data_IF_609696190741
#
_entry.id   IF_609696190741
#
_cell.length_a   1.000
_cell.length_b   1.000
_cell.length_c   1.000
_cell.angle_alpha   90.00
_cell.angle_beta   90.00
_cell.angle_gamma   90.00
#
_symmetry.space_group_name_H-M   'P 1'
#
loop_
_entity.id
_entity.type
_entity.pdbx_description
1 polymer ?
#
# COMPACT_ATOMS: atom_id res chain seq x y z
N UNK A 1 12.45 -1.22 24.12
CA UNK A 1 11.78 -2.51 23.84
C UNK A 1 12.96 -3.79 23.32
N UNK A 2 13.43 -4.78 23.91
CA UNK A 2 14.24 -5.61 23.88
C UNK A 2 13.95 -7.20 22.30
N UNK A 3 11.94 -6.95 22.09
CA UNK A 3 11.75 -8.13 21.76
C UNK A 3 12.61 -7.47 19.98
N UNK A 4 13.26 -8.03 19.31
CA UNK A 4 13.59 -7.94 17.79
C UNK A 4 12.18 -8.85 17.03
N UNK A 5 12.07 -7.90 15.93
CA UNK A 5 10.60 -8.58 14.96
C UNK A 5 11.18 -10.56 14.70
N UNK A 6 10.46 -11.13 15.04
CA UNK A 6 10.62 -12.31 14.30
C UNK A 6 10.12 -12.48 12.80
N UNK A 7 11.27 -13.21 12.03
CA UNK A 7 11.18 -12.87 10.41
C UNK A 7 11.41 -14.38 9.94
N UNK A 8 11.64 -15.50 10.53
CA UNK A 8 11.84 -16.81 10.06
C UNK A 8 9.96 -17.53 9.52
N UNK A 9 9.62 -17.65 8.22
CA UNK A 9 8.22 -17.93 7.94
C UNK A 9 7.28 -17.12 8.89
N UNK A 10 7.24 -15.67 8.89
CA UNK A 10 6.61 -15.11 9.60
C UNK A 10 5.55 -14.20 8.62
N UNK A 11 4.44 -13.92 9.07
CA UNK A 11 3.46 -12.79 8.33
C UNK A 11 3.60 -11.81 9.21
N UNK A 12 3.65 -10.50 8.55
CA UNK A 12 3.54 -9.39 8.63
C UNK A 12 2.75 -8.24 9.06
N UNK A 13 1.64 -8.37 9.82
CA UNK A 13 0.39 -7.15 9.07
C UNK A 13 0.51 -5.83 9.96
N UNK A 14 0.26 -4.98 8.87
CA UNK A 14 0.59 -3.49 8.73
C UNK A 14 -0.89 -2.86 8.55
N UNK A 15 -1.47 -2.26 9.43
CA UNK A 15 -2.35 -1.51 9.06
C UNK A 15 -2.05 -0.32 9.35
N UNK A 16 -2.87 0.79 8.58
CA UNK A 16 -2.16 2.32 8.80
C UNK A 16 -3.46 3.34 7.93
N UNK A 17 -4.09 3.67 9.07
CA UNK A 17 -4.87 5.39 8.18
C UNK A 17 -4.71 6.39 8.49
N UNK A 18 -4.92 7.48 7.31
CA UNK A 18 -4.73 8.59 7.75
C UNK A 18 -5.94 9.36 7.91
N UNK A 19 -5.77 11.02 8.08
CA UNK A 19 -6.90 11.32 8.62
C UNK A 19 -6.58 12.48 7.82
N UNK A 20 -7.58 12.74 6.35
CA UNK A 20 -6.92 14.55 6.13
C UNK A 20 -8.17 15.55 6.28
N UNK A 21 -8.15 16.65 6.19
CA UNK A 21 -9.69 17.65 6.94
C UNK A 21 -10.44 17.13 7.61
N UNK A 22 -10.30 15.90 8.66
CA UNK A 22 -11.27 15.34 9.40
C UNK A 22 -11.96 13.89 8.86
N UNK A 23 -11.42 13.77 7.20
CA UNK A 23 -11.72 12.63 6.71
C UNK A 23 -11.11 11.29 6.89
N UNK A 24 -11.62 9.79 7.17
CA UNK A 24 -10.27 8.98 7.47
C UNK A 24 -9.92 8.32 6.28
N UNK A 25 -8.93 7.23 5.99
CA UNK A 25 -8.92 6.21 5.52
C UNK A 25 -7.77 5.30 5.64
N UNK A 26 -7.95 4.05 5.16
CA UNK A 26 -7.36 2.88 6.10
C UNK A 26 -6.96 2.03 5.00
N UNK A 27 -6.04 1.64 4.96
CA UNK A 27 -5.63 0.35 4.14
C UNK A 27 -4.37 -0.45 5.30
N UNK A 28 -4.56 -2.27 4.59
CA UNK A 28 -4.14 -2.83 5.30
C UNK A 28 -3.18 -4.04 4.71
N UNK A 29 -1.65 -4.26 4.85
CA UNK A 29 -1.71 -5.41 4.16
C UNK A 29 -0.77 -5.49 4.68
N UNK A 30 -0.75 -7.27 4.31
CA UNK A 30 0.32 -8.63 4.84
C UNK A 30 1.53 -8.61 3.93
N UNK A 31 2.73 -8.66 4.95
CA UNK A 31 3.92 -9.04 4.23
C UNK A 31 4.23 -10.62 4.93
N UNK A 32 4.82 -11.18 3.80
CA UNK A 32 5.40 -12.43 3.76
C UNK A 32 6.59 -12.73 4.11
N UNK A 33 7.54 -13.23 4.92
CA UNK A 33 8.93 -13.38 4.89
C UNK A 33 9.17 -15.12 4.94
N UNK A 34 9.98 -15.29 3.77
CA UNK A 34 10.17 -16.45 3.17
C UNK A 34 9.36 -17.42 3.32
N UNK A 35 7.70 -16.94 2.64
CA UNK A 35 6.18 -17.63 2.86
C UNK A 35 6.95 -19.16 2.11
N UNK A 36 6.09 -20.09 2.64
CA UNK A 36 5.59 -21.56 2.41
C UNK A 36 4.34 -21.70 1.37
N UNK A 37 4.54 -22.33 0.49
CA UNK A 37 3.67 -22.24 -1.05
C UNK A 37 1.76 -22.31 -0.62
N UNK A 38 1.90 -23.04 0.68
CA UNK A 38 0.81 -22.93 1.49
C UNK A 38 -0.15 -21.57 1.91
N UNK A 39 0.76 -20.84 2.17
CA UNK A 39 1.07 -19.36 2.95
C UNK A 39 0.87 -18.47 1.87
N UNK A 40 1.08 -18.88 0.66
CA UNK A 40 1.28 -17.99 -0.79
C UNK A 40 -0.41 -18.28 -1.51
N UNK A 41 -1.04 -19.50 -0.98
CA UNK A 41 -2.24 -20.22 -1.85
C UNK A 41 -3.61 -19.35 -0.56
N UNK A 42 -3.27 -19.32 0.51
CA UNK A 42 -3.88 -18.90 1.39
C UNK A 42 -4.33 -17.32 1.39
N UNK A 43 -3.00 -16.92 1.20
CA UNK A 43 -3.23 -15.16 0.55
C UNK A 43 -3.66 -15.03 -0.66
N UNK A 44 -3.45 -15.72 -1.48
CA UNK A 44 -3.97 -15.74 -2.97
C UNK A 44 -5.64 -15.78 -2.66
N UNK A 45 -5.96 -16.88 -2.27
CA UNK A 45 -7.17 -16.93 -1.79
C UNK A 45 -8.14 -15.53 -1.20
N UNK A 46 -7.60 -15.07 -0.14
CA UNK A 46 -7.70 -14.01 0.75
C UNK A 46 -8.53 -13.08 -0.02
N UNK A 47 -7.11 -12.57 -1.36
CA UNK A 47 -7.12 -11.37 -3.10
C UNK A 47 -8.46 -12.04 -3.52
N UNK A 48 -8.68 -13.11 -3.42
CA UNK A 48 -9.98 -13.38 -4.39
C UNK A 48 -11.05 -13.17 -3.37
N UNK A 49 -10.92 -13.41 -2.36
CA UNK A 49 -12.02 -13.08 -1.33
C UNK A 49 -12.46 -11.18 -1.44
N UNK A 50 -11.84 -10.94 -1.33
CA UNK A 50 -11.52 -9.30 -1.12
C UNK A 50 -12.58 -8.77 -2.51
N UNK A 51 -11.67 -9.64 -4.02
CA UNK A 51 -12.71 -8.90 -4.94
C UNK A 51 -13.92 -9.20 -5.17
N UNK A 52 -14.32 -10.54 -4.77
CA UNK A 52 -15.87 -10.74 -4.34
C UNK A 52 -16.80 -9.25 -3.73
N UNK A 53 -15.75 -8.98 -2.92
CA UNK A 53 -16.78 -8.07 -1.42
C UNK A 53 -16.44 -6.84 -2.70
N UNK A 54 -15.29 -6.44 -3.69
CA UNK A 54 -15.39 -4.52 -4.17
C UNK A 54 -16.21 -5.35 -5.55
N UNK A 55 -16.97 -6.57 -6.02
CA UNK A 55 -17.83 -6.65 -6.74
C UNK A 55 -19.15 -6.81 -6.50
N UNK A 56 -19.48 -7.00 -5.88
CA UNK A 56 -20.77 -7.20 -5.42
C UNK A 56 -21.19 -6.33 -4.47
N UNK A 57 -20.43 -5.40 -3.42
CA UNK A 57 -20.96 -4.38 -2.63
C UNK A 57 -21.32 -2.76 -3.60
N UNK A 58 -22.17 -3.07 -4.34
CA UNK A 58 -23.06 -2.08 -5.10
C UNK A 58 -23.57 -1.46 -4.62
N UNK A 59 -24.37 -0.17 -5.29
CA UNK A 59 -25.72 0.24 -4.75
C UNK A 59 -27.15 -0.71 -4.70
N UNK A 60 -27.47 -0.21 -3.58
CA UNK A 60 -28.92 -0.99 -3.32
C UNK A 60 -28.77 -2.75 -2.78
N UNK A 61 -27.46 -3.16 -2.83
CA UNK A 61 -27.47 -4.36 -2.30
C UNK A 61 -27.16 -4.54 -0.60
N UNK A 62 -27.98 -4.98 0.35
CA UNK A 62 -27.48 -5.07 1.87
C UNK A 62 -26.37 -5.62 2.14
N UNK A 63 -25.65 -4.91 2.99
CA UNK A 63 -24.32 -5.46 3.50
C UNK A 63 -24.66 -7.28 4.14
N UNK A 64 -25.32 -7.45 4.60
CA UNK A 64 -25.85 -8.83 5.24
C UNK A 64 -25.17 -9.70 4.14
N UNK A 65 -25.93 -9.32 2.67
CA UNK A 65 -25.88 -10.37 1.25
C UNK A 65 -24.31 -10.43 1.02
N UNK A 66 -23.92 -9.31 1.03
CA UNK A 66 -22.16 -9.33 0.39
C UNK A 66 -21.27 -10.49 1.38
N UNK A 67 -22.14 -10.38 3.13
CA UNK A 67 -21.17 -11.18 3.83
C UNK A 67 -21.42 -12.81 3.74
N UNK A 68 -22.98 -12.62 3.08
CA UNK A 68 -23.24 -14.45 2.84
C UNK A 68 -22.09 -14.63 1.58
N UNK A 69 -22.34 -14.17 0.54
CA UNK A 69 -21.15 -14.53 -0.92
C UNK A 69 -20.28 -14.58 -0.28
N UNK A 70 -19.02 -13.62 0.57
CA UNK A 70 -18.21 -13.91 0.35
C UNK A 70 -18.00 -15.68 1.62
N UNK A 71 -18.68 -15.78 2.47
CA UNK A 71 -19.27 -16.92 3.65
C UNK A 71 -18.83 -18.19 2.83
N UNK A 72 -20.32 -18.32 1.95
CA UNK A 72 -20.38 -19.35 0.84
C UNK A 72 -19.56 -19.73 -0.08
N UNK A 73 -18.66 -18.62 -0.56
CA UNK A 73 -17.10 -19.00 -1.72
C UNK A 73 -16.42 -19.88 -0.78
N UNK A 74 -15.71 -19.05 0.70
CA UNK A 74 -15.07 -19.69 1.58
C UNK A 74 -15.51 -21.19 2.21
N UNK A 75 -16.79 -21.32 1.82
CA UNK A 75 -17.08 -22.72 2.79
C UNK A 75 -17.17 -23.48 1.42
N UNK A 76 -17.40 -23.01 -0.15
CA UNK A 76 -17.38 -23.95 -1.14
C UNK A 76 -15.97 -24.27 -1.19
N UNK A 77 -14.79 -23.00 -1.46
CA UNK A 77 -13.45 -23.93 -2.22
C UNK A 77 -12.86 -23.94 -0.97
N UNK A 78 -12.67 -23.38 0.24
CA UNK A 78 -11.47 -23.40 1.72
C UNK A 78 -12.32 -24.17 2.73
N UNK A 79 -12.82 -24.82 3.07
CA UNK A 79 -13.90 -24.94 4.69
C UNK A 79 -13.46 -24.85 5.76
N UNK A 80 -12.09 -25.35 5.63
CA UNK A 80 -11.16 -25.11 6.86
C UNK A 80 -10.67 -23.85 7.26
N UNK A 81 -11.08 -22.86 6.08
CA UNK A 81 -10.88 -21.63 6.58
C UNK A 81 -11.71 -20.69 7.15
N UNK A 82 -13.02 -21.23 7.24
CA UNK A 82 -14.66 -20.78 7.60
C UNK A 82 -14.41 -20.43 9.07
N UNK A 83 -14.12 -20.89 10.24
CA UNK A 83 -14.48 -21.12 11.64
C UNK A 83 -13.30 -19.63 11.71
N UNK A 84 -12.12 -19.72 10.65
CA UNK A 84 -10.41 -18.77 10.84
C UNK A 84 -11.15 -17.15 9.83
N UNK A 85 -11.97 -16.87 9.29
CA UNK A 85 -12.37 -16.16 8.09
C UNK A 85 -12.91 -14.70 9.33
N UNK A 86 -12.33 -13.28 9.20
CA UNK A 86 -12.92 -12.93 10.50
C UNK A 86 -14.49 -12.30 10.08
N UNK A 87 -15.49 -11.95 11.07
CA UNK A 87 -16.90 -11.91 11.39
C UNK A 87 -17.24 -10.83 10.87
N UNK A 88 -16.69 -9.72 10.58
CA UNK A 88 -16.52 -8.27 10.20
C UNK A 88 -15.66 -8.17 8.87
N UNK A 89 -16.02 -7.71 7.63
CA UNK A 89 -15.89 -7.87 6.15
C UNK A 89 -15.21 -6.24 6.14
N UNK A 90 -16.16 -5.07 6.80
CA UNK A 90 -15.43 -3.40 6.91
C UNK A 90 -16.55 -3.06 7.27
N UNK A 91 -16.67 -1.80 7.73
CA UNK A 91 -17.34 -0.66 8.17
C UNK A 91 -17.34 0.10 7.30
N UNK A 92 -18.59 1.16 6.80
CA UNK A 92 -18.32 2.17 6.67
C UNK A 92 -17.71 3.34 7.42
N UNK A 93 -16.69 3.99 6.33
CA UNK A 93 -15.80 5.70 6.90
C UNK A 93 -16.48 6.70 6.44
N UNK A 94 -15.76 7.65 7.53
CA UNK A 94 -15.83 9.04 6.78
C UNK A 94 -14.83 9.56 7.76
N UNK A 95 -15.84 10.95 8.57
CA UNK A 95 -15.25 11.74 9.33
C UNK A 95 -15.27 11.17 10.82
N UNK A 96 -16.06 9.93 10.58
CA UNK A 96 -15.62 8.50 12.18
C UNK A 96 -15.06 7.96 11.19
N UNK A 97 -13.83 6.72 11.90
CA UNK A 97 -12.71 6.24 11.37
C UNK A 97 -13.92 5.25 11.17
N UNK A 98 -14.78 4.65 12.20
CA UNK A 98 -15.96 3.11 11.60
C UNK A 98 -16.94 3.97 12.58
N UNK A 99 -18.00 3.29 11.60
CA UNK A 99 -19.85 3.67 11.62
C UNK A 99 -19.87 2.68 11.87
N UNK A 100 -20.28 1.32 13.42
CA UNK A 100 -20.48 0.44 13.71
C UNK A 100 -21.87 -0.23 13.48
N UNK A 101 -23.02 0.95 12.96
CA UNK A 101 -24.01 0.68 12.46
C UNK A 101 -24.29 0.50 11.04
N UNK A 102 -23.33 0.36 10.05
CA UNK A 102 -22.74 0.20 8.43
C UNK A 102 -22.16 -0.85 8.21
N UNK A 103 -22.15 -1.81 8.63
CA UNK A 103 -21.10 -2.68 9.13
C UNK A 103 -21.30 -4.32 7.67
N UNK A 104 -20.22 -4.11 7.55
CA UNK A 104 -20.37 -5.58 6.88
C UNK A 104 -20.45 -7.18 7.34
N UNK A 105 -21.81 -7.51 7.99
CA UNK A 105 -21.55 -8.38 8.80
C UNK A 105 -22.97 -9.07 9.06
N UNK A 106 -23.15 -11.05 9.13
CA UNK A 106 -24.27 -11.27 8.50
C UNK A 106 -25.53 -10.53 9.06
N UNK A 107 -25.83 -9.67 10.18
CA UNK A 107 -27.01 -9.17 10.94
C UNK A 107 -27.18 -7.91 9.79
N UNK A 108 -26.36 -6.83 9.29
CA UNK A 108 -26.78 -5.86 9.05
C UNK A 108 -27.77 -5.75 7.63
N UNK A 109 -28.62 -5.36 7.70
CA UNK A 109 -29.49 -5.38 6.64
C UNK A 109 -29.68 -3.92 5.99
N UNK A 110 -28.36 -2.63 6.35
CA UNK A 110 -28.70 -1.96 5.75
C UNK A 110 -28.09 -2.03 4.25
N UNK A 111 -28.52 -0.87 3.43
CA UNK A 111 -28.28 -0.97 1.61
C UNK A 111 -26.90 -0.28 1.74
N UNK A 112 -25.98 -0.77 1.14
CA UNK A 112 -24.55 0.36 0.56
C UNK A 112 -25.82 1.15 -0.86
N UNK A 113 -24.92 2.37 -0.35
CA UNK A 113 -25.56 3.18 -1.63
C UNK A 113 -24.37 4.09 -2.24
N UNK A 114 -24.87 4.19 -3.53
CA UNK A 114 -23.69 5.08 -4.13
C UNK A 114 -23.14 5.74 -3.24
N UNK A 115 -21.69 6.27 -3.64
CA UNK A 115 -20.69 7.55 -3.16
C UNK A 115 -20.87 6.94 -1.56
N UNK A 116 -21.08 6.46 -0.81
CA UNK A 116 -20.82 5.22 0.67
C UNK A 116 -18.98 5.24 0.49
N UNK A 117 -18.86 5.16 1.62
CA UNK A 117 -17.06 5.01 1.51
C UNK A 117 -17.34 3.80 2.42
N UNK A 118 -16.37 2.46 2.48
CA UNK A 118 -15.88 1.65 3.28
C UNK A 118 -14.42 1.66 3.32
N UNK A 119 -13.89 1.01 4.69
CA UNK A 119 -13.24 0.51 4.86
C UNK A 119 -13.74 -1.05 5.01
N UNK A 120 -13.10 -1.89 3.64
CA UNK A 120 -13.16 -3.07 3.52
C UNK A 120 -12.33 -3.45 3.84
N UNK A 121 -12.32 -5.05 4.68
CA UNK A 121 -11.06 -5.66 5.66
C UNK A 121 -11.70 -7.13 5.50
N UNK A 122 -10.37 -8.21 5.05
CA UNK A 122 -11.25 -9.63 5.34
C UNK A 122 -9.77 -10.02 5.73
N UNK A 123 -9.53 -11.15 6.49
CA UNK A 123 -8.62 -11.78 7.21
C UNK A 123 -8.95 -13.27 7.66
N UNK A 124 -8.17 -13.86 8.16
CA UNK A 124 -7.68 -14.74 8.17
C UNK A 124 -6.70 -15.29 9.29
N UNK A 125 -7.31 -15.60 10.56
CA UNK A 125 -6.83 -16.18 11.90
C UNK A 125 -5.93 -17.51 12.53
N UNK A 126 -5.01 -17.78 12.94
CA UNK A 126 -5.14 -19.30 13.32
C UNK A 126 -4.51 -19.95 12.94
N UNK A 127 -4.25 -19.59 11.65
CA UNK A 127 -3.81 -20.23 10.80
C UNK A 127 -2.12 -21.11 10.97
N UNK A 128 -2.18 -22.21 10.62
CA UNK A 128 -1.01 -23.41 10.65
C UNK A 128 -0.03 -23.41 9.87
N UNK A 129 1.34 -23.16 10.14
CA UNK A 129 2.28 -23.61 9.68
C UNK A 129 3.13 -24.50 9.75
N UNK A 130 2.98 -25.96 9.33
CA UNK A 130 4.21 -27.01 9.55
C UNK A 130 5.02 -26.93 9.31
N UNK A 131 6.02 -25.57 8.21
CA UNK A 131 7.14 -25.77 8.16
C UNK A 131 8.13 -24.43 8.94
N UNK A 132 7.08 -24.33 10.09
CA UNK A 132 7.43 -23.02 11.02
C UNK A 132 8.79 -23.59 11.83
N UNK A 133 10.05 -23.03 11.62
CA UNK A 133 11.40 -23.64 12.34
C UNK A 133 11.07 -23.59 14.25
N UNK A 134 10.29 -22.28 14.33
CA UNK A 134 9.68 -21.98 15.62
C UNK A 134 8.47 -22.16 16.46
N UNK A 135 8.41 -21.80 17.64
CA UNK A 135 7.29 -21.50 18.02
C UNK A 135 6.29 -20.40 17.40
N UNK A 136 7.29 -19.52 17.01
CA UNK A 136 6.38 -18.27 16.67
C UNK A 136 5.99 -18.41 15.12
N UNK A 137 6.64 -18.88 14.34
CA UNK A 137 6.14 -19.12 13.23
C UNK A 137 5.37 -20.10 12.64
N UNK A 138 4.88 -20.92 13.50
CA UNK A 138 3.66 -22.18 13.93
C UNK A 138 2.39 -21.60 13.85
N UNK A 139 2.37 -20.75 13.82
CA UNK A 139 1.03 -20.23 13.90
C UNK A 139 0.70 -18.82 13.49
N UNK A 140 0.14 -18.13 12.48
CA UNK A 140 0.35 -16.90 11.48
C UNK A 140 -1.30 -16.52 10.86
N UNK A 141 -1.22 -15.42 10.95
CA UNK A 141 -2.81 -14.78 10.36
C UNK A 141 -2.47 -13.73 9.31
N UNK A 142 -3.45 -13.98 8.24
CA UNK A 142 -3.74 -13.34 6.97
C UNK A 142 -4.27 -11.73 7.75
N UNK A 143 -4.14 -10.76 6.70
CA UNK A 143 -5.19 -9.63 6.85
C UNK A 143 -5.08 -8.74 5.78
N UNK A 144 -6.10 -7.80 4.77
CA UNK A 144 -5.90 -6.97 4.19
C UNK A 144 -7.13 -6.15 4.02
N UNK A 145 -7.07 -4.63 3.50
CA UNK A 145 -8.02 -4.46 3.42
C UNK A 145 -8.02 -2.59 2.53
N UNK A 146 -9.08 -2.16 2.16
CA UNK A 146 -8.80 -0.94 1.23
C UNK A 146 -9.62 0.20 1.79
N UNK A 147 -9.65 1.10 1.20
CA UNK A 147 -10.72 1.98 1.31
C UNK A 147 -11.51 2.07 -0.14
N UNK A 148 -12.52 2.01 -0.04
CA UNK A 148 -13.34 1.92 -1.13
C UNK A 148 -14.10 2.73 -1.64
N UNK A 149 -15.02 3.36 -2.91
CA UNK A 149 -16.04 3.81 -2.91
C UNK A 149 -17.06 2.39 -3.94
N UNK A 150 -18.54 2.82 -3.17
CA UNK A 150 -19.65 1.85 -3.49
C UNK A 150 -20.12 2.75 -5.34
N UNK A 151 -19.89 1.91 -5.95
CA UNK A 151 -20.79 2.55 -7.14
C UNK A 151 -21.94 2.01 -7.72
N UNK A 152 -22.55 2.77 -8.72
CA UNK A 152 -23.83 2.25 -8.87
C UNK A 152 -24.07 1.07 -9.76
N UNK A 153 -23.41 0.71 -10.21
CA UNK A 153 -23.28 -0.50 -11.40
C UNK A 153 -21.86 -0.90 -11.67
N UNK A 154 -20.97 -0.43 -11.38
CA UNK A 154 -19.76 -0.83 -11.29
C UNK A 154 -19.36 -1.46 -9.99
N UNK A 155 -18.15 -2.31 -10.52
CA UNK A 155 -17.09 -2.72 -9.43
C UNK A 155 -16.93 -1.38 -7.77
N UNK A 156 -16.53 -1.65 -6.83
CA UNK A 156 -16.06 -0.28 -5.98
C UNK A 156 -15.02 0.19 -6.21
N UNK A 157 -15.21 1.45 -6.66
CA UNK A 157 -13.37 2.41 -6.77
C UNK A 157 -12.81 2.21 -5.60
N UNK A 158 -11.16 1.64 -6.18
CA UNK A 158 -10.81 1.63 -4.53
C UNK A 158 -10.04 3.11 -4.53
N UNK A 159 -9.66 3.64 -3.24
CA UNK A 159 -8.57 4.50 -3.30
C UNK A 159 -7.37 4.88 -2.49
N UNK A 160 -7.06 3.04 -1.83
CA UNK A 160 -5.96 2.88 -1.76
C UNK A 160 -5.00 1.81 -2.65
N UNK A 161 -4.64 2.26 -3.78
CA UNK A 161 -4.44 1.49 -4.84
C UNK A 161 -2.33 1.12 -4.81
N UNK A 162 -2.36 0.30 -3.83
CA UNK A 162 -1.01 0.28 -3.25
C UNK A 162 -1.23 -2.08 -4.01
N UNK A 163 -0.04 -2.02 -4.28
CA UNK A 163 0.39 -3.36 -4.56
C UNK A 163 0.05 -4.18 -3.78
N UNK A 164 -0.08 -5.35 -4.00
CA UNK A 164 -0.67 -6.43 -3.29
C UNK A 164 -0.79 -7.87 -3.40
N UNK A 165 -0.01 -7.97 -4.54
CA UNK A 165 0.40 -9.54 -5.78
C UNK A 165 1.55 -9.88 -4.66
N UNK A 166 1.10 -11.59 -4.27
CA UNK A 166 2.47 -12.29 -3.78
C UNK A 166 3.96 -11.61 -4.03
N UNK A 167 3.89 -11.39 -5.19
CA UNK A 167 5.19 -10.95 -5.84
C UNK A 167 5.90 -9.54 -5.54
N UNK A 168 4.93 -8.59 -4.73
CA UNK A 168 5.23 -7.03 -4.03
C UNK A 168 5.44 -7.30 -2.61
N UNK A 169 4.63 -8.54 -1.85
CA UNK A 169 4.61 -8.51 -0.44
C UNK A 169 5.81 -9.62 0.36
N UNK A 170 5.86 -10.46 -0.99
CA UNK A 170 7.26 -11.78 -0.27
C UNK A 170 8.20 -11.22 -0.17
N UNK A 171 8.89 -11.22 0.78
CA UNK A 171 10.43 -11.10 1.18
C UNK A 171 11.28 -12.09 1.51
N UNK A 172 11.92 -12.52 0.60
CA UNK A 172 12.90 -13.57 0.78
C UNK A 172 14.14 -13.26 1.24
N UNK A 173 14.57 -13.55 2.79
CA UNK A 173 15.72 -13.90 3.00
C UNK A 173 16.67 -14.89 2.90
N UNK A 174 17.74 -14.35 2.49
CA UNK A 174 18.41 -15.34 1.81
C UNK A 174 19.55 -15.94 3.28
N UNK A 175 19.56 -17.52 3.63
CA UNK A 175 19.75 -17.97 4.75
C UNK A 175 21.60 -17.79 4.58
N UNK A 176 22.22 -16.68 5.24
CA UNK A 176 23.95 -16.81 5.43
C UNK A 176 24.36 -18.13 4.97
N UNK A 177 24.02 -18.94 5.27
CA UNK A 177 25.01 -20.77 5.51
C UNK A 177 24.55 -21.09 4.29
N UNK A 178 23.84 -20.51 3.28
CA UNK A 178 23.92 -21.20 1.91
C UNK A 178 24.45 -20.41 0.78
N UNK A 179 26.17 -20.97 0.82
CA UNK A 179 26.90 -20.59 -0.62
C UNK A 179 26.49 -21.41 -1.55
N UNK A 180 25.31 -21.04 -2.39
CA UNK A 180 25.47 -21.55 -3.73
C UNK A 180 25.18 -20.29 -4.84
N UNK A 181 26.32 -20.00 -5.94
CA UNK A 181 26.95 -19.64 -6.94
C UNK A 181 25.39 -20.14 -7.59
N UNK A 182 24.04 -19.41 -7.73
CA UNK A 182 23.18 -19.12 -8.81
C UNK A 182 22.67 -17.88 -9.19
N UNK A 183 23.55 -17.30 -10.67
CA UNK A 183 23.62 -16.38 -11.15
C UNK A 183 22.26 -16.54 -11.82
N UNK A 184 20.99 -15.26 -11.79
CA UNK A 184 20.07 -15.12 -12.59
C UNK A 184 18.39 -15.57 -12.32
N UNK A 185 18.10 -14.44 -12.46
CA UNK A 185 16.47 -13.99 -12.52
C UNK A 185 15.90 -13.66 -10.51
N UNK A 186 16.09 -12.53 -9.86
CA UNK A 186 15.39 -12.25 -8.50
C UNK A 186 14.76 -11.01 -9.37
N UNK A 187 13.97 -10.95 -9.01
CA UNK A 187 12.81 -9.50 -9.21
C UNK A 187 13.55 -8.52 -7.98
N UNK A 188 14.23 -7.81 -8.15
CA UNK A 188 14.69 -6.63 -7.44
C UNK A 188 13.91 -5.85 -6.88
N UNK A 189 13.12 -6.15 -5.78
CA UNK A 189 12.74 -4.72 -4.80
C UNK A 189 13.76 -4.19 -4.55
N UNK A 190 14.76 -3.15 -4.97
CA UNK A 190 15.26 -2.43 -4.24
C UNK A 190 14.39 -1.76 -3.58
N UNK A 191 14.67 -1.67 -1.62
CA UNK A 191 14.21 -0.13 -1.44
C UNK A 191 14.61 0.63 -1.60
N UNK A 192 13.09 1.82 -2.59
CA UNK A 192 13.65 2.73 -3.25
C UNK A 192 14.48 4.19 -2.33
N UNK A 193 14.86 3.90 -0.85
CA UNK A 193 16.06 4.77 -0.70
C UNK A 193 17.31 4.23 -0.66
N UNK A 194 17.75 3.21 -0.99
CA UNK A 194 18.79 2.87 -0.93
C UNK A 194 19.28 2.79 -2.79
N UNK A 195 18.91 2.60 -3.65
CA UNK A 195 18.92 2.97 -5.12
C UNK A 195 18.78 4.46 -5.38
N UNK A 196 18.02 5.18 -4.45
CA UNK A 196 18.68 6.86 -4.19
C UNK A 196 19.86 7.35 -3.57
N UNK A 197 20.24 6.85 -2.47
CA UNK A 197 21.25 6.48 -2.25
C UNK A 197 22.79 6.15 -2.67
N UNK A 198 22.47 5.30 -3.39
CA UNK A 198 23.81 5.09 -4.44
C UNK A 198 23.75 5.65 -5.40
N UNK A 199 23.08 6.06 -5.91
CA UNK A 199 23.03 7.06 -7.05
C UNK A 199 22.97 8.79 -6.66
N UNK A 200 23.72 8.57 -5.50
CA UNK A 200 24.15 10.55 -4.87
C UNK A 200 25.56 10.40 -4.86
N UNK A 201 26.61 8.81 -4.78
CA UNK A 201 27.67 8.22 -4.44
C UNK A 201 28.17 7.75 -5.32
N UNK A 202 27.58 8.04 -6.87
CA UNK A 202 28.64 7.49 -8.21
C UNK A 202 29.72 8.43 -8.47
N UNK A 203 30.75 8.54 -8.15
CA UNK A 203 32.01 9.49 -8.50
C UNK A 203 32.23 9.58 -9.87
N UNK A 204 31.46 8.86 -10.69
CA UNK A 204 32.04 8.35 -12.24
C UNK A 204 31.39 9.68 -13.25
N UNK A 205 30.40 10.35 -12.72
CA UNK A 205 29.46 10.79 -13.70
C UNK A 205 30.46 12.55 -13.50
N UNK A 206 30.89 12.83 -14.55
CA UNK A 206 30.99 14.34 -14.45
C UNK A 206 30.05 15.56 -14.24
N UNK A 207 30.10 15.89 -13.54
CA UNK A 207 29.35 17.11 -12.11
C UNK A 207 28.78 17.81 -13.61
N UNK A 208 29.74 18.68 -14.62
CA UNK A 208 29.35 19.31 -15.30
C UNK A 208 28.35 19.13 -16.49
N UNK A 209 28.00 17.81 -16.63
CA UNK A 209 27.08 16.78 -17.84
C UNK A 209 25.92 16.53 -17.32
N UNK A 210 25.56 16.96 -16.03
CA UNK A 210 24.49 16.51 -14.89
C UNK A 210 23.88 18.18 -14.97
N UNK A 211 24.72 19.27 -14.93
CA UNK A 211 24.40 20.81 -14.59
C UNK A 211 23.52 21.06 -15.79
N UNK A 212 24.77 20.69 -17.10
CA UNK A 212 24.31 20.96 -18.62
C UNK A 212 22.76 20.06 -19.08
N UNK A 213 22.72 19.07 -18.53
CA UNK A 213 21.51 18.22 -18.94
C UNK A 213 20.36 18.76 -17.77
N UNK A 214 20.21 19.10 -16.72
CA UNK A 214 19.40 19.94 -15.75
C UNK A 214 19.38 21.42 -16.58
N UNK A 215 20.15 22.33 -16.89
CA UNK A 215 19.65 23.59 -17.80
C UNK A 215 19.26 23.13 -19.07
N UNK A 216 19.41 21.91 -19.60
CA UNK A 216 18.50 21.47 -21.17
C UNK A 216 17.15 21.54 -20.80
N UNK A 217 16.66 20.56 -19.48
CA UNK A 217 15.33 20.41 -19.18
C UNK A 217 14.67 21.57 -18.62
N UNK A 218 15.13 22.50 -18.14
CA UNK A 218 14.80 24.09 -18.10
C UNK A 218 14.30 25.14 -19.01
N UNK A 219 15.27 24.96 -20.02
CA UNK A 219 15.19 25.40 -21.23
C UNK A 219 13.95 24.86 -21.71
N UNK A 220 13.61 23.39 -21.98
CA UNK A 220 12.80 22.95 -22.67
C UNK A 220 11.16 23.41 -21.93
N UNK A 221 11.02 23.57 -20.74
CA UNK A 221 10.29 23.91 -19.99
C UNK A 221 10.05 25.39 -20.07
N UNK A 222 10.95 26.09 -20.66
CA UNK A 222 10.78 27.66 -20.68
C UNK A 222 10.03 27.81 -22.00
N UNK A 223 10.53 26.82 -23.01
CA UNK A 223 9.97 26.68 -24.37
C UNK A 223 8.83 26.30 -23.71
N UNK A 224 8.43 25.14 -23.94
CA UNK A 224 6.88 24.80 -23.33
C UNK A 224 6.08 25.93 -23.31
N UNK A 225 6.21 26.70 -21.87
CA UNK A 225 6.10 27.36 -21.49
C UNK A 225 5.30 28.89 -22.33
N UNK A 226 6.56 29.49 -23.14
CA UNK A 226 6.09 29.98 -23.88
C UNK A 226 5.44 30.11 -24.99
N UNK A 227 5.20 28.91 -25.62
CA UNK A 227 4.22 27.61 -26.70
C UNK A 227 2.60 28.00 -25.74
N UNK A 228 2.71 27.38 -24.61
CA UNK A 228 1.47 27.79 -24.30
C UNK A 228 1.00 29.11 -23.79
N UNK A 229 1.66 30.07 -24.08
CA UNK A 229 1.36 31.84 -23.59
C UNK A 229 0.97 32.77 -24.88
N UNK A 230 1.81 32.01 -25.92
CA UNK A 230 1.48 32.49 -27.11
C UNK A 230 0.56 32.15 -27.55
N UNK A 231 0.34 30.53 -27.79
CA UNK A 231 -0.96 29.97 -28.41
C UNK A 231 -2.79 30.44 -27.19
N UNK A 232 -2.44 30.43 -26.32
CA UNK A 232 -3.61 31.14 -25.14
C UNK A 232 -3.57 32.61 -25.23
N UNK A 233 -4.76 33.57 -25.85
CA UNK A 233 -4.67 34.86 -25.76
C UNK A 233 -5.15 35.26 -24.34
N UNK A 234 -4.53 35.80 -23.38
CA UNK A 234 -4.86 36.68 -22.15
C UNK A 234 -5.83 35.86 -21.17
N UNK A 235 -5.31 34.99 -20.47
CA UNK A 235 -6.04 34.38 -19.34
C UNK A 235 -5.19 33.46 -18.68
N UNK A 236 -4.06 33.35 -18.11
CA UNK A 236 -3.51 32.32 -17.13
C UNK A 236 -3.36 33.21 -15.75
N UNK A 237 -3.30 33.35 -14.62
CA UNK A 237 -2.91 33.35 -13.49
C UNK A 237 -1.13 33.13 -13.36
N UNK A 238 -0.62 33.82 -12.48
CA UNK A 238 0.74 33.63 -12.42
C UNK A 238 1.37 32.27 -11.29
N UNK A 239 0.98 31.43 -12.04
CA UNK A 239 2.30 30.32 -11.49
C UNK A 239 3.21 30.97 -10.67
N UNK A 240 3.87 30.95 -8.95
CA UNK A 240 4.45 31.29 -8.39
C UNK A 240 5.86 30.38 -9.05
N UNK A 241 6.49 30.22 -9.02
CA UNK A 241 7.98 30.11 -9.58
C UNK A 241 8.35 29.21 -8.09
N UNK A 242 8.50 28.02 -8.31
CA UNK A 242 9.37 26.96 -7.38
C UNK A 242 10.33 27.08 -7.26
N UNK A 243 11.31 27.24 -6.34
CA UNK A 243 12.38 27.92 -6.10
C UNK A 243 12.67 26.16 -6.11
N UNK A 244 14.60 26.05 -6.77
CA UNK A 244 15.13 25.04 -7.00
C UNK A 244 15.16 24.76 -5.36
N UNK A 245 14.83 23.30 -4.62
CA UNK A 245 15.50 22.91 -3.81
C UNK A 245 16.96 22.17 -3.59
N UNK A 246 17.59 23.28 -3.54
CA UNK A 246 18.90 22.86 -3.32
C UNK A 246 19.20 21.99 -2.13
N UNK A 247 19.17 20.59 -2.12
CA UNK A 247 19.65 19.94 -1.20
C UNK A 247 20.98 19.46 -0.55
N UNK A 248 21.70 20.38 0.26
CA UNK A 248 23.24 20.15 0.84
C UNK A 248 23.54 18.63 0.98
N UNK A 249 24.42 18.51 0.81
CA UNK A 249 24.94 16.71 1.28
C UNK A 249 25.61 16.45 2.25
N UNK A 250 25.96 17.69 3.80
CA UNK A 250 26.98 17.50 4.94
C UNK A 250 26.66 19.10 5.17
N UNK A 251 26.80 18.81 6.39
CA UNK A 251 25.99 19.71 7.45
C UNK A 251 26.99 20.76 7.03
N UNK A 252 28.40 21.07 6.70
CA UNK A 252 29.48 22.03 6.02
C UNK A 252 28.71 22.93 4.95
N UNK A 253 27.89 22.49 4.62
CA UNK A 253 27.74 22.49 3.36
C UNK A 253 25.89 23.92 3.89
N UNK A 254 25.92 23.62 4.74
CA UNK A 254 24.29 24.80 5.25
C UNK A 254 24.62 26.10 5.13
N UNK A 255 24.26 26.50 4.75
CA UNK A 255 24.39 28.40 5.04
C UNK A 255 24.25 28.60 6.25
N UNK A 256 25.78 29.39 6.43
CA UNK A 256 26.03 30.03 7.97
C UNK A 256 25.20 31.14 8.50
N UNK A 257 24.30 31.21 7.38
CA UNK A 257 23.47 32.96 8.02
C UNK A 257 22.53 32.73 9.41
N UNK A 258 23.07 33.48 10.02
CA UNK A 258 22.24 33.77 11.45
C UNK A 258 21.08 33.68 11.32
N UNK A 259 20.27 33.99 10.25
CA UNK A 259 18.75 34.56 9.98
C UNK A 259 18.02 32.84 10.11
N UNK A 260 19.14 32.00 9.59
CA UNK A 260 18.94 30.53 9.11
C UNK A 260 19.14 29.41 10.76
N UNK A 261 20.04 29.93 11.49
CA UNK A 261 20.26 29.19 12.70
C UNK A 261 18.80 29.39 13.89
N UNK A 262 18.81 30.80 13.54
CA UNK A 262 17.90 31.28 14.77
C UNK A 262 16.33 30.91 14.31
N UNK A 263 15.64 30.09 13.49
CA UNK A 263 14.60 29.57 13.25
C UNK A 263 14.13 28.35 14.11
N UNK A 264 13.63 28.64 15.79
CA UNK A 264 13.23 27.67 16.01
C UNK A 264 11.36 27.28 15.65
#
# INVERSE_FOLDING_TARGET
>A
DKNSLHFGGSSIICAFGIRYKSYCSNVVRTLLVNPSEEMKKSYQFLLDCEEVILRELKHDVPLCDVYKLVREKVAKERPELLSKMTTNLGTALGIEFRESTIAITSKCTAQAKKGMTFQVSIGFTGLENPDGKDEQSKVYALFIGDTIVVNEHESCTIYTSSKKDISHIAIILKDDDTQEDDADDTPVIVPRRAAAEKARTDPSVPEESRQEYQKGLLRKLNERAEVRLTSQGDKVSAEKARKINNSYKSEGQLPQDPDIQDLK
#
